data_IF_384693328405
#
_entry.id   IF_384693328405
#
_cell.length_a   1.000
_cell.length_b   1.000
_cell.length_c   1.000
_cell.angle_alpha   90.00
_cell.angle_beta   90.00
_cell.angle_gamma   90.00
#
_symmetry.space_group_name_H-M   'P 1'
#
loop_
_entity.id
_entity.type
_entity.pdbx_description
1 polymer ?
#
# COMPACT_ATOMS: atom_id res chain seq x y z
N UNK A 1 -8.07 -0.78 3.98
CA UNK A 1 -7.21 -2.14 4.54
C UNK A 1 -5.88 -2.41 3.53
N UNK A 2 -5.63 -2.34 2.72
CA UNK A 2 -4.53 -3.01 1.93
C UNK A 2 -3.26 -2.18 2.12
N UNK A 3 -4.01 -0.64 1.73
CA UNK A 3 -2.98 0.58 2.07
C UNK A 3 -2.14 0.32 3.62
N UNK A 4 -2.72 -0.50 4.61
CA UNK A 4 -2.27 -0.05 5.79
C UNK A 4 -1.67 -1.83 6.40
N UNK A 5 -1.61 -2.15 5.34
CA UNK A 5 -1.46 -4.24 6.22
C UNK A 5 -0.22 -4.31 6.42
N UNK A 6 -0.53 -4.79 8.04
CA UNK A 6 0.38 -5.40 8.79
C UNK A 6 1.16 -6.61 8.53
N UNK A 7 2.36 -6.79 8.82
CA UNK A 7 3.04 -8.62 9.10
C UNK A 7 2.09 -9.27 9.81
N UNK A 8 1.68 -9.25 10.92
CA UNK A 8 0.76 -9.58 11.62
C UNK A 8 -0.58 -9.99 11.04
N UNK A 9 -1.28 -8.88 10.13
CA UNK A 9 -1.99 -9.52 9.38
C UNK A 9 -2.01 -10.04 8.66
N UNK A 10 -0.98 -10.06 7.87
CA UNK A 10 -1.07 -11.51 7.08
C UNK A 10 -0.70 -12.78 7.86
N UNK A 11 0.15 -12.74 9.12
CA UNK A 11 -0.33 -13.84 9.22
C UNK A 11 -1.20 -14.29 10.33
N UNK A 12 -2.13 -13.71 10.62
CA UNK A 12 -3.57 -13.88 11.02
C UNK A 12 -4.25 -14.54 9.52
N UNK A 13 -4.20 -13.95 8.82
CA UNK A 13 -4.73 -14.38 7.40
C UNK A 13 -3.86 -15.79 6.78
N UNK A 14 -3.30 -16.23 7.88
CA UNK A 14 -2.56 -17.48 7.63
C UNK A 14 -1.57 -17.40 6.17
N UNK A 15 -0.56 -16.23 5.89
CA UNK A 15 -0.10 -15.97 5.15
C UNK A 15 1.09 -16.19 5.85
N UNK A 16 1.66 -17.02 5.28
CA UNK A 16 3.28 -17.37 6.67
C UNK A 16 4.92 -17.27 5.66
N UNK A 17 4.40 -17.50 4.47
CA UNK A 17 5.95 -17.56 3.47
C UNK A 17 6.27 -15.88 3.10
N UNK A 18 7.66 -16.19 3.75
CA UNK A 18 8.26 -15.05 2.92
C UNK A 18 8.11 -14.19 1.66
N UNK A 19 8.54 -15.33 0.63
CA UNK A 19 7.39 -15.17 -0.75
C UNK A 19 6.25 -14.51 -0.86
N UNK A 20 5.50 -14.78 -0.85
CA UNK A 20 4.32 -14.46 -0.22
C UNK A 20 3.93 -12.96 0.69
N UNK A 21 4.41 -12.66 0.83
CA UNK A 21 4.95 -11.77 1.99
C UNK A 21 5.72 -10.14 1.08
N UNK A 22 6.48 -11.11 0.30
CA UNK A 22 7.44 -9.71 -0.77
C UNK A 22 6.23 -9.77 -1.94
N UNK A 23 5.87 -10.84 -2.26
CA UNK A 23 4.23 -10.78 -3.06
C UNK A 23 4.19 -9.67 -3.36
N UNK A 24 2.98 -9.76 -1.67
CA UNK A 24 2.05 -8.48 -1.19
C UNK A 24 2.03 -7.16 -1.08
N UNK A 25 3.66 -7.26 -0.53
CA UNK A 25 3.69 -6.15 -0.68
C UNK A 25 4.04 -5.18 -2.25
N UNK A 26 5.13 -5.67 -2.89
CA UNK A 26 5.20 -5.06 -4.53
C UNK A 26 3.88 -5.08 -4.83
N UNK A 27 3.03 -6.47 -5.13
CA UNK A 27 1.31 -6.11 -5.69
C UNK A 27 0.88 -4.44 -4.92
N UNK A 28 0.91 -4.23 -3.50
CA UNK A 28 0.04 -2.94 -3.40
C UNK A 28 1.18 -1.72 -3.65
N UNK A 29 2.47 -1.62 -3.53
CA UNK A 29 3.71 -0.59 -4.11
C UNK A 29 2.76 -0.49 -5.53
N UNK A 30 2.95 -1.53 -6.41
CA UNK A 30 2.15 -1.73 -8.14
C UNK A 30 0.42 -0.25 -8.07
N UNK A 31 -0.41 -1.16 -6.93
CA UNK A 31 -1.38 -0.04 -7.04
C UNK A 31 -1.24 0.74 -6.16
N UNK A 32 -0.32 1.63 -5.59
CA UNK A 32 -0.02 2.78 -5.13
C UNK A 32 0.25 3.69 -6.27
N UNK A 33 1.39 3.08 -7.18
CA UNK A 33 1.73 3.75 -8.26
C UNK A 33 1.07 4.29 -9.48
N UNK A 34 -0.25 3.45 -9.22
CA UNK A 34 -1.44 3.68 -10.01
C UNK A 34 -2.27 4.32 -9.56
N UNK A 35 -2.49 4.88 -8.25
CA UNK A 35 -3.46 5.44 -7.45
C UNK A 35 -4.83 4.66 -7.22
N UNK A 36 -4.21 3.01 -7.17
CA UNK A 36 -5.45 2.51 -7.02
C UNK A 36 -6.40 2.17 -8.19
N UNK A 37 -5.93 2.62 -8.93
CA UNK A 37 -6.81 2.33 -10.47
C UNK A 37 -7.66 1.02 -10.86
N UNK A 38 -8.61 0.71 -10.36
CA UNK A 38 -9.26 -0.71 -10.08
C UNK A 38 -8.91 -1.52 -11.72
N UNK A 39 -8.76 -1.01 -12.35
CA UNK A 39 -8.63 -1.61 -13.88
C UNK A 39 -6.66 -1.75 -14.24
N UNK A 40 -6.41 -1.70 -13.67
CA UNK A 40 -4.67 -1.27 -13.52
C UNK A 40 -3.80 -2.12 -13.84
N UNK A 41 -4.23 -3.73 -13.43
CA UNK A 41 -3.49 -4.75 -13.82
C UNK A 41 -3.86 -5.44 -14.72
N UNK A 42 -2.95 -5.24 -15.89
CA UNK A 42 -3.26 -6.34 -17.39
C UNK A 42 -3.18 -7.53 -17.23
N UNK A 43 -4.45 -8.41 -17.60
CA UNK A 43 -4.39 -9.66 -18.34
C UNK A 43 -3.58 -10.04 -19.70
N UNK A 44 -4.04 -9.14 -20.78
CA UNK A 44 -4.64 -8.68 -21.94
C UNK A 44 -3.87 -7.51 -22.21
N UNK A 45 -2.35 -7.08 -22.30
CA UNK A 45 -2.40 -5.70 -22.83
C UNK A 45 -2.81 -5.59 -24.55
N UNK A 46 -3.39 -4.48 -25.05
CA UNK A 46 -3.75 -3.92 -25.99
C UNK A 46 -2.57 -3.84 -27.00
N UNK A 47 -1.31 -3.29 -26.90
CA UNK A 47 -0.11 -3.05 -27.29
C UNK A 47 0.71 -4.32 -26.97
N UNK A 48 1.36 -5.20 -27.64
CA UNK A 48 2.23 -6.00 -27.61
C UNK A 48 3.62 -6.04 -28.33
N UNK A 49 3.72 -4.51 -28.65
CA UNK A 49 4.95 -3.91 -29.27
C UNK A 49 5.20 -2.67 -28.44
N UNK A 50 6.95 -3.38 -27.71
CA UNK A 50 7.72 -2.03 -26.83
C UNK A 50 7.38 -2.06 -25.10
N UNK A 51 6.82 -3.02 -24.89
CA UNK A 51 6.21 -3.11 -23.11
C UNK A 51 7.57 -2.81 -22.35
N UNK A 52 7.36 -1.78 -21.37
CA UNK A 52 7.99 -1.07 -20.92
C UNK A 52 8.24 -1.70 -19.26
N UNK A 53 9.24 -1.75 -18.63
CA UNK A 53 9.10 -2.18 -17.48
C UNK A 53 7.86 -1.74 -16.37
N UNK A 54 7.54 -0.18 -16.63
CA UNK A 54 6.29 0.12 -15.88
C UNK A 54 4.79 -0.75 -16.26
N UNK A 55 4.57 -1.13 -17.22
CA UNK A 55 3.90 -1.88 -17.95
C UNK A 55 3.53 -3.43 -17.74
N UNK A 56 4.87 -3.97 -17.38
CA UNK A 56 5.32 -5.20 -17.02
C UNK A 56 4.93 -4.73 -15.66
N UNK A 57 4.96 -4.40 -14.40
CA UNK A 57 4.83 -4.46 -13.16
C UNK A 57 3.85 -4.46 -12.97
N UNK A 58 2.42 -4.03 -14.11
CA UNK A 58 1.13 -4.22 -13.50
C UNK A 58 0.51 -5.49 -14.05
N UNK A 59 1.49 -6.73 -14.86
CA UNK A 59 1.10 -7.48 -15.46
C UNK A 59 0.27 -8.98 -13.87
N UNK A 60 -0.52 -9.45 -14.22
CA UNK A 60 -1.09 -10.03 -13.22
C UNK A 60 -0.10 -11.87 -13.42
N UNK A 61 -0.01 -12.78 -13.15
CA UNK A 61 0.05 -13.99 -12.33
C UNK A 61 -0.37 -14.83 -13.84
N UNK A 62 -1.35 -14.56 -14.36
CA UNK A 62 -1.40 -15.14 -15.65
C UNK A 62 -1.06 -14.99 -17.01
N UNK A 63 -0.71 -13.50 -16.97
CA UNK A 63 0.10 -12.64 -18.02
C UNK A 63 1.04 -13.41 -17.77
N UNK A 64 2.10 -13.40 -16.94
CA UNK A 64 2.98 -13.76 -16.66
C UNK A 64 3.92 -15.77 -16.94
N UNK A 65 2.45 -16.23 -17.18
CA UNK A 65 2.19 -17.88 -17.34
C UNK A 65 1.98 -17.47 -19.01
N UNK A 66 1.49 -16.72 -19.62
CA UNK A 66 1.34 -16.37 -20.92
C UNK A 66 2.74 -16.12 -21.70
N UNK A 67 3.12 -15.25 -20.73
CA UNK A 67 4.72 -15.13 -21.36
C UNK A 67 5.90 -16.35 -21.41
N UNK A 68 5.66 -16.55 -19.98
CA UNK A 68 6.82 -18.19 -20.36
C UNK A 68 6.06 -19.07 -21.96
N UNK A 69 4.87 -18.95 -22.12
CA UNK A 69 4.66 -20.04 -23.32
C UNK A 69 5.33 -19.12 -24.52
N UNK A 70 4.97 -17.38 -24.68
CA UNK A 70 5.95 -16.99 -25.82
C UNK A 70 7.34 -17.19 -25.88
N UNK A 71 8.09 -17.65 -24.64
CA UNK A 71 9.37 -18.05 -24.68
C UNK A 71 9.44 -19.12 -24.55
N UNK A 72 8.93 -20.24 -25.38
CA UNK A 72 9.14 -21.83 -25.36
C UNK A 72 9.27 -22.35 -24.04
N UNK A 73 8.52 -22.31 -22.62
CA UNK A 73 8.45 -22.54 -21.66
C UNK A 73 7.05 -23.01 -20.51
N UNK A 74 6.71 -23.45 -21.62
CA UNK A 74 5.03 -23.40 -21.57
C UNK A 74 5.16 -24.93 -20.42
N UNK A 75 5.04 -25.88 -20.64
CA UNK A 75 5.49 -26.92 -19.91
C UNK A 75 5.72 -26.35 -18.49
N UNK A 76 6.36 -25.48 -17.84
CA UNK A 76 6.67 -25.28 -16.60
C UNK A 76 5.67 -24.17 -16.14
N UNK A 77 4.94 -23.42 -16.91
CA UNK A 77 3.75 -22.04 -16.70
C UNK A 77 2.47 -22.25 -15.88
N UNK A 78 2.16 -23.52 -15.24
CA UNK A 78 1.09 -24.39 -14.53
C UNK A 78 1.80 -23.87 -12.84
N UNK A 79 3.07 -24.45 -12.71
CA UNK A 79 4.13 -24.32 -11.64
C UNK A 79 3.61 -22.92 -10.60
N UNK A 80 3.50 -21.97 -12.06
CA UNK A 80 3.29 -20.69 -11.37
C UNK A 80 1.94 -20.17 -10.26
N UNK A 81 1.17 -20.84 -10.55
CA UNK A 81 -0.73 -21.03 -10.02
C UNK A 81 0.04 -21.36 -8.61
N UNK A 82 -0.41 -20.40 -8.06
CA UNK A 82 -0.54 -19.83 -6.20
C UNK A 82 1.02 -19.61 -5.90
N UNK A 83 1.61 -19.56 -6.65
CA UNK A 83 3.21 -19.03 -6.32
C UNK A 83 3.22 -17.62 -5.49
N UNK A 84 2.36 -17.03 -6.26
CA UNK A 84 2.26 -15.65 -6.23
C UNK A 84 3.22 -14.47 -6.76
N UNK A 85 3.81 -15.08 -7.98
CA UNK A 85 5.02 -14.82 -8.67
C UNK A 85 3.49 -13.47 -9.92
N UNK A 86 4.36 -12.32 -10.13
CA UNK A 86 3.23 -11.41 -10.85
C UNK A 86 4.25 -9.93 -11.50
N UNK A 87 4.29 -9.62 -12.33
CA UNK A 87 4.82 -8.47 -12.58
C UNK A 87 5.65 -7.36 -11.33
N UNK A 88 4.82 -7.06 -10.61
CA UNK A 88 5.40 -6.05 -9.95
C UNK A 88 6.70 -6.83 -9.01
N UNK A 89 6.54 -7.72 -8.21
CA UNK A 89 7.53 -8.69 -7.99
C UNK A 89 9.12 -8.92 -8.82
N UNK A 90 8.53 -9.74 -9.88
CA UNK A 90 9.38 -9.43 -11.12
C UNK A 90 10.27 -8.54 -11.33
N UNK A 91 9.80 -7.15 -11.32
CA UNK A 91 10.73 -6.14 -11.85
C UNK A 91 11.09 -5.22 -10.42
N UNK A 92 10.21 -5.05 -9.62
CA UNK A 92 10.34 -4.22 -8.13
C UNK A 92 11.20 -4.76 -6.49
N UNK A 93 10.76 -6.32 -6.75
CA UNK A 93 11.73 -7.11 -6.06
C UNK A 93 13.44 -7.55 -6.18
N UNK A 94 14.83 -6.57 -5.50
CA UNK A 94 15.92 -6.99 -6.21
C UNK A 94 16.20 -8.77 -5.95
N UNK A 95 15.42 -9.10 -4.96
CA UNK A 95 15.42 -10.29 -4.26
C UNK A 95 14.89 -11.60 -5.02
N UNK A 96 13.63 -11.27 -6.02
CA UNK A 96 13.37 -11.95 -6.95
C UNK A 96 14.04 -12.38 -8.40
N UNK A 97 14.91 -12.48 -8.17
CA UNK A 97 15.96 -13.10 -10.03
C UNK A 97 15.69 -14.80 -10.47
N UNK A 98 16.34 -14.70 -11.31
CA UNK A 98 16.37 -16.00 -11.97
C UNK A 98 16.58 -17.53 -11.24
N UNK A 99 17.34 -17.19 -10.45
CA UNK A 99 17.57 -18.69 -9.80
C UNK A 99 16.12 -18.45 -8.70
N UNK A 100 15.33 -17.65 -8.09
CA UNK A 100 14.00 -17.86 -7.44
C UNK A 100 12.85 -18.09 -8.59
N UNK A 101 13.00 -18.11 -9.40
CA UNK A 101 12.25 -18.14 -10.59
C UNK A 101 12.18 -19.44 -11.15
N UNK A 102 13.42 -19.73 -11.29
CA UNK A 102 13.92 -21.44 -11.64
C UNK A 102 13.01 -22.05 -11.01
N UNK A 103 13.14 -22.05 -9.22
CA UNK A 103 12.87 -22.49 -8.54
C UNK A 103 11.47 -22.90 -8.54
N UNK A 104 10.85 -22.09 -8.83
CA UNK A 104 9.13 -21.91 -8.29
C UNK A 104 8.53 -22.42 -9.71
N UNK A 105 9.43 -22.30 -10.58
CA UNK A 105 8.87 -23.32 -12.22
C UNK A 105 9.58 -24.86 -12.25
N UNK A 106 10.14 -25.20 -10.89
CA UNK A 106 10.32 -26.45 -10.70
C UNK A 106 11.21 -26.85 -11.90
N UNK A 107 12.61 -25.99 -12.36
CA UNK A 107 13.55 -26.07 -13.26
C UNK A 107 14.86 -26.97 -12.46
N UNK A 108 15.22 -27.96 -12.57
CA UNK A 108 16.41 -28.13 -11.82
C UNK A 108 17.44 -27.51 -12.14
N UNK A 109 19.04 -27.43 -10.89
CA UNK A 109 19.69 -26.77 -11.57
C UNK A 109 20.93 -27.37 -12.97
N UNK A 110 20.93 -28.73 -12.84
CA UNK A 110 21.64 -29.50 -13.63
C UNK A 110 20.90 -28.74 -15.24
N UNK A 111 19.64 -28.31 -15.49
CA UNK A 111 19.27 -28.28 -16.89
C UNK A 111 19.99 -26.74 -17.29
N UNK A 112 20.83 -26.44 -17.16
CA UNK A 112 21.84 -25.01 -17.52
C UNK A 112 21.43 -24.90 -18.79
N UNK A 113 20.80 -25.48 -19.94
CA UNK A 113 20.41 -25.09 -21.29
C UNK A 113 19.15 -24.30 -20.98
N UNK A 114 18.36 -24.78 -20.28
CA UNK A 114 16.75 -24.26 -19.85
C UNK A 114 16.99 -23.04 -18.57
N UNK A 115 17.78 -22.98 -17.82
CA UNK A 115 18.30 -21.93 -16.77
C UNK A 115 18.87 -21.08 -17.76
N UNK A 116 19.82 -21.16 -18.74
CA UNK A 116 20.45 -20.04 -19.45
C UNK A 116 19.07 -19.53 -20.38
N UNK A 117 18.26 -19.92 -20.88
CA UNK A 117 17.36 -19.37 -21.75
C UNK A 117 16.11 -18.81 -20.78
N UNK A 118 15.78 -18.97 -19.81
CA UNK A 118 15.06 -18.58 -18.93
C UNK A 118 15.89 -16.88 -18.32
N UNK A 119 16.67 -17.04 -17.53
CA UNK A 119 17.80 -15.94 -17.57
C UNK A 119 18.15 -14.56 -18.93
N UNK A 120 17.96 -15.24 -20.46
CA UNK A 120 18.11 -14.38 -20.83
C UNK A 120 16.83 -13.69 -21.57
N UNK A 121 15.69 -14.43 -21.45
CA UNK A 121 14.18 -13.64 -21.60
C UNK A 121 13.56 -12.85 -20.31
N UNK A 122 14.56 -13.31 -19.37
CA UNK A 122 13.72 -13.02 -18.09
C UNK A 122 14.55 -11.48 -17.73
N UNK A 123 15.89 -11.37 -17.85
CA UNK A 123 16.85 -9.92 -18.36
C UNK A 123 16.24 -9.51 -19.39
N UNK A 124 15.64 -9.57 -20.60
CA UNK A 124 15.41 -8.73 -21.64
C UNK A 124 13.47 -8.16 -21.06
N UNK A 125 12.84 -8.61 -20.45
CA UNK A 125 11.57 -8.57 -20.08
C UNK A 125 11.53 -7.10 -18.81
N UNK A 126 12.48 -7.52 -17.87
CA UNK A 126 12.68 -6.87 -17.06
C UNK A 126 13.05 -5.56 -17.16
N UNK A 127 14.28 -5.36 -18.41
CA UNK A 127 15.46 -4.18 -18.72
C UNK A 127 16.20 -4.27 -17.86
N UNK A 128 17.49 -3.43 -18.27
CA UNK A 128 18.99 -3.35 -17.39
C UNK A 128 18.87 -2.93 -16.03
N UNK A 129 17.73 -1.49 -15.92
CA UNK A 129 17.50 -1.60 -14.66
C UNK A 129 17.65 -2.15 -13.85
N UNK A 130 16.23 -3.06 -13.51
CA UNK A 130 16.02 -4.15 -12.83
C UNK A 130 16.74 -4.77 -12.79
N UNK A 131 17.72 -5.41 -13.63
CA UNK A 131 18.99 -6.32 -13.89
C UNK A 131 19.92 -5.70 -12.68
N UNK A 132 20.01 -4.45 -13.08
CA UNK A 132 21.20 -3.90 -12.15
C UNK A 132 21.02 -4.31 -10.90
N UNK A 133 19.65 -3.87 -10.04
CA UNK A 133 19.51 -3.73 -8.66
C UNK A 133 19.61 -5.36 -8.14
N UNK A 134 18.86 -6.59 -9.20
CA UNK A 134 19.37 -7.51 -8.80
C UNK A 134 20.51 -8.27 -8.24
N UNK A 135 21.40 -7.78 -9.40
CA UNK A 135 22.91 -7.98 -9.43
C UNK A 135 23.41 -7.52 -8.43
N UNK A 136 23.43 -6.24 -7.55
CA UNK A 136 23.69 -5.61 -6.57
C UNK A 136 23.29 -6.19 -5.36
N UNK A 137 21.97 -6.69 -5.62
CA UNK A 137 21.52 -7.20 -4.53
C UNK A 137 22.37 -8.98 -3.87
N UNK A 138 22.51 -9.40 -5.37
CA UNK A 138 23.23 -10.91 -5.09
C UNK A 138 24.67 -10.33 -5.09
N UNK A 139 25.56 -9.06 -4.59
CA UNK A 139 27.18 -9.09 -4.32
C UNK A 139 26.81 -9.09 -2.66
N UNK A 140 25.78 -8.11 -2.38
CA UNK A 140 25.58 -8.36 -1.10
C UNK A 140 26.14 -9.39 -0.12
N UNK A 141 26.65 -9.40 0.91
CA UNK A 141 27.28 -10.89 1.94
C UNK A 141 26.55 -11.23 2.31
N UNK A 142 24.99 -10.59 3.17
CA UNK A 142 24.14 -10.80 3.46
C UNK A 142 22.74 -11.90 2.87
N UNK A 143 23.30 -11.90 1.75
CA UNK A 143 22.17 -12.43 0.49
C UNK A 143 22.01 -13.47 0.84
N UNK A 144 20.37 -13.92 0.55
CA UNK A 144 19.90 -15.07 0.96
C UNK A 144 18.64 -15.50 0.11
N UNK A 145 18.91 -16.54 -0.88
CA UNK A 145 17.98 -16.94 -1.93
C UNK A 145 16.69 -17.23 -1.10
N UNK A 146 15.53 -16.67 -2.31
CA UNK A 146 14.46 -16.62 -1.63
C UNK A 146 13.69 -18.06 -2.41
N UNK A 147 13.33 -18.67 -0.94
CA UNK A 147 12.64 -19.79 -1.60
C UNK A 147 10.95 -20.12 -1.02
N UNK A 148 10.27 -20.98 -1.62
CA UNK A 148 8.80 -20.81 -1.07
C UNK A 148 8.61 -21.03 0.36
N UNK A 149 9.31 -21.82 0.53
CA UNK A 149 9.12 -22.78 1.58
C UNK A 149 9.86 -21.60 3.18
N UNK A 150 10.30 -20.50 2.34
CA UNK A 150 10.53 -19.67 3.71
C UNK A 150 9.70 -19.21 4.53
N UNK A 151 9.60 -19.54 5.71
CA UNK A 151 8.79 -18.81 6.77
C UNK A 151 9.11 -17.31 7.59
N UNK A 152 8.35 -16.57 7.48
CA UNK A 152 8.58 -14.92 8.13
C UNK A 152 8.39 -15.43 9.76
N UNK A 153 9.73 -15.05 10.62
CA UNK A 153 9.41 -15.89 11.88
C UNK A 153 8.54 -14.06 12.58
N UNK A 154 7.58 -14.53 13.40
CA UNK A 154 7.06 -13.18 14.62
C UNK A 154 7.93 -13.00 15.38
N UNK A 155 8.10 -11.58 15.07
CA UNK A 155 8.94 -10.41 15.91
C UNK A 155 8.21 -10.88 17.82
N UNK A 156 8.84 -12.05 18.23
CA UNK A 156 8.21 -12.12 19.83
C UNK A 156 9.19 -11.05 20.64
N UNK A 157 7.76 -10.45 21.09
CA UNK A 157 8.00 -9.28 22.02
C UNK A 157 8.89 -9.94 23.38
N UNK A 158 9.84 -8.94 23.46
CA UNK A 158 10.88 -9.87 24.16
C UNK A 158 10.03 -9.75 25.86
N UNK A 159 9.19 -10.42 26.33
CA UNK A 159 8.64 -10.06 27.70
C UNK A 159 9.47 -10.03 28.75
N UNK A 160 9.95 -9.18 29.09
CA UNK A 160 11.18 -9.23 30.45
C UNK A 160 12.48 -8.80 30.01
N UNK A 161 12.90 -7.79 30.79
CA UNK A 161 14.39 -7.14 31.07
C UNK A 161 14.10 -5.97 31.67
N UNK A 162 13.95 -6.17 33.32
CA UNK A 162 14.15 -5.37 34.04
C UNK A 162 15.65 -4.46 34.29
N UNK A 163 16.01 -3.53 33.84
CA UNK A 163 16.98 -2.97 33.35
C UNK A 163 17.35 -1.51 32.74
N UNK A 164 17.34 -0.40 33.10
CA UNK A 164 17.71 0.71 32.65
C UNK A 164 16.79 1.49 31.42
N UNK A 165 16.25 2.58 32.43
CA UNK A 165 15.45 3.99 32.11
C UNK A 165 16.56 4.51 31.43
N UNK A 166 16.49 4.25 29.51
CA UNK A 166 17.49 5.34 28.91
C UNK A 166 16.05 5.23 27.29
N UNK A 167 15.33 6.69 27.61
CA UNK A 167 14.65 7.34 26.44
C UNK A 167 14.69 5.63 25.02
N UNK A 168 13.90 5.10 25.17
CA UNK A 168 13.54 4.32 24.03
C UNK A 168 12.21 5.27 23.10
N UNK A 169 12.69 6.12 22.44
CA UNK A 169 11.89 6.51 21.37
C UNK A 169 10.81 5.11 21.27
N UNK A 170 9.67 5.59 21.07
CA UNK A 170 8.24 4.45 20.89
C UNK A 170 8.46 4.85 19.55
N UNK A 171 8.99 4.10 18.59
CA UNK A 171 8.80 3.78 17.44
C UNK A 171 8.26 2.58 17.46
N UNK A 172 7.06 2.38 17.91
CA UNK A 172 6.07 1.27 18.35
C UNK A 172 5.41 1.47 16.72
N UNK A 173 6.05 1.72 15.43
CA UNK A 173 5.47 1.84 14.16
C UNK A 173 5.25 0.52 13.73
N UNK A 174 3.94 0.72 13.47
CA UNK A 174 3.19 -0.84 12.79
C UNK A 174 3.94 -1.27 11.27
N UNK A 175 4.24 -2.23 11.87
CA UNK A 175 5.40 -2.77 10.63
C UNK A 175 4.75 -3.47 9.13
N UNK A 176 4.45 -2.27 8.68
CA UNK A 176 3.48 -2.28 7.45
C UNK A 176 4.24 -3.58 6.35
N UNK A 177 3.57 -4.02 5.94
CA UNK A 177 4.08 -4.99 4.28
C UNK A 177 4.91 -4.12 3.37
N UNK A 178 3.97 -3.26 2.58
CA UNK A 178 4.28 -2.05 2.42
C UNK A 178 4.97 -0.74 3.32
N UNK A 179 5.97 -0.34 3.05
CA UNK A 179 6.46 0.75 3.51
C UNK A 179 5.65 2.22 2.91
N UNK A 180 5.45 3.40 3.64
CA UNK A 180 4.77 4.61 3.14
C UNK A 180 5.89 5.16 2.44
N UNK A 181 7.41 5.31 2.81
CA UNK A 181 8.18 6.20 2.20
C UNK A 181 9.56 4.88 1.56
N UNK A 182 8.22 3.69 0.40
CA UNK A 182 9.25 2.69 -0.43
C UNK A 182 9.55 3.77 -1.50
N UNK A 183 10.66 3.91 -1.62
CA UNK A 183 11.51 4.32 -3.01
C UNK A 183 10.75 4.62 -4.04
N UNK A 184 10.49 5.52 -5.09
CA UNK A 184 10.14 5.09 -6.00
C UNK A 184 11.04 4.57 -7.06
N UNK A 185 10.58 3.52 -8.47
CA UNK A 185 11.79 3.22 -9.21
C UNK A 185 12.25 4.38 -10.03
N UNK A 186 13.59 4.43 -10.22
CA UNK A 186 14.42 5.50 -10.62
C UNK A 186 14.14 5.56 -12.65
N UNK A 187 13.45 4.68 -12.53
CA UNK A 187 13.30 4.27 -14.02
C UNK A 187 12.47 5.07 -14.89
N UNK A 188 12.62 5.91 -15.90
CA UNK A 188 11.91 6.70 -16.53
C UNK A 188 10.31 6.43 -16.74
N UNK A 189 9.64 5.37 -16.99
CA UNK A 189 8.56 4.58 -17.07
C UNK A 189 7.85 5.09 -15.98
N UNK A 190 8.09 5.01 -15.05
CA UNK A 190 7.22 5.22 -13.74
C UNK A 190 7.34 6.69 -13.36
N UNK A 191 7.90 7.52 -14.11
CA UNK A 191 7.54 8.57 -13.89
C UNK A 191 6.47 9.54 -13.68
N UNK A 192 5.32 8.33 -14.76
CA UNK A 192 3.81 9.47 -15.18
C UNK A 192 3.06 9.20 -13.24
N UNK A 193 3.44 7.93 -12.87
CA UNK A 193 2.74 7.22 -11.67
C UNK A 193 3.54 7.99 -10.29
N UNK A 194 4.87 7.69 -10.05
CA UNK A 194 5.26 8.54 -9.24
C UNK A 194 5.13 10.40 -8.94
N UNK A 195 4.65 11.17 -9.78
CA UNK A 195 4.43 12.52 -9.48
C UNK A 195 3.09 12.85 -8.71
N UNK A 196 2.26 11.73 -8.96
CA UNK A 196 0.57 11.70 -8.34
C UNK A 196 0.68 11.05 -6.93
N UNK A 197 1.55 10.24 -6.88
CA UNK A 197 2.21 9.76 -5.30
C UNK A 197 2.59 10.66 -4.85
N UNK A 198 3.61 11.70 -4.76
CA UNK A 198 4.26 12.44 -4.12
C UNK A 198 3.48 13.59 -3.66
N UNK A 199 2.17 13.95 -4.84
CA UNK A 199 1.31 15.16 -4.37
C UNK A 199 0.46 14.79 -3.37
N UNK A 200 0.29 13.11 -3.23
CA UNK A 200 -0.73 13.06 -2.50
C UNK A 200 0.22 12.76 -0.65
N UNK A 201 1.22 12.57 -0.90
CA UNK A 201 1.75 11.88 0.15
C UNK A 201 2.19 13.20 0.81
N UNK A 202 2.41 14.63 0.58
CA UNK A 202 2.38 16.04 0.40
C UNK A 202 1.27 16.50 0.96
N UNK A 203 -0.24 15.88 0.61
CA UNK A 203 -1.57 16.47 1.21
C UNK A 203 -1.56 15.70 2.57
N UNK A 204 -1.37 14.84 3.08
CA UNK A 204 -1.19 13.96 3.97
C UNK A 204 -0.30 14.83 5.15
N UNK A 205 0.63 14.71 4.62
CA UNK A 205 1.72 15.28 5.95
C UNK A 205 1.64 16.96 5.84
N UNK A 206 0.84 17.40 5.14
CA UNK A 206 0.35 19.00 5.55
C UNK A 206 -0.92 18.54 6.36
N UNK A 207 -1.81 17.58 6.81
CA UNK A 207 -2.79 17.48 7.75
C UNK A 207 -2.08 17.39 9.21
N UNK A 208 -0.90 16.92 9.60
CA UNK A 208 -0.11 16.68 10.84
C UNK A 208 0.78 18.18 11.18
N UNK A 209 1.24 19.19 10.54
CA UNK A 209 1.45 20.43 10.57
C UNK A 209 1.09 22.01 10.92
N UNK A 210 -0.34 21.87 10.31
CA UNK A 210 -1.19 23.21 10.10
C UNK A 210 -1.44 23.88 11.84
N UNK A 211 -0.54 23.89 12.31
CA UNK A 211 -0.27 25.17 13.58
C UNK A 211 -0.75 26.09 13.55
N UNK A 212 -1.59 27.06 11.91
CA UNK A 212 -1.97 27.53 11.90
C UNK A 212 -3.21 27.43 12.04
N UNK A 213 -3.88 26.59 11.11
CA UNK A 213 -5.62 26.01 11.20
C UNK A 213 -5.88 26.47 12.67
N UNK A 214 -4.78 25.41 13.33
CA UNK A 214 -5.34 25.15 14.80
C UNK A 214 -5.45 26.74 15.75
N UNK A 215 -4.41 27.49 15.50
CA UNK A 215 -4.69 29.25 16.04
C UNK A 215 -5.78 29.93 15.28
N UNK A 216 -6.51 29.71 13.95
CA UNK A 216 -7.46 30.43 13.59
C UNK A 216 -8.49 29.61 14.14
N UNK A 217 -8.95 28.56 14.63
CA UNK A 217 -9.86 28.06 15.34
C UNK A 217 -10.36 28.26 17.02
N UNK A 218 -8.73 28.41 17.48
CA UNK A 218 -8.45 29.09 18.77
C UNK A 218 -8.99 30.30 18.63
N UNK A 219 -8.66 31.30 17.95
CA UNK A 219 -8.95 32.89 17.77
C UNK A 219 -10.16 32.89 17.65
N UNK A 220 -10.85 32.12 16.70
CA UNK A 220 -12.37 32.19 16.69
C UNK A 220 -13.09 31.27 17.69
N UNK A 221 -13.02 30.64 18.28
CA UNK A 221 -13.16 29.94 19.73
C UNK A 221 -13.25 31.19 20.74
N UNK A 222 -12.22 31.63 21.17
CA UNK A 222 -12.27 33.18 21.70
C UNK A 222 -12.85 34.15 21.54
N UNK A 223 -12.84 34.47 19.94
CA UNK A 223 -13.83 35.46 19.84
C UNK A 223 -15.14 35.27 20.10
N UNK A 224 -15.98 33.70 19.95
CA UNK A 224 -16.88 33.14 20.32
C UNK A 224 -17.68 33.41 21.75
N UNK A 225 -16.24 32.87 22.69
CA UNK A 225 -16.54 33.11 24.37
C UNK A 225 -16.56 34.45 24.79
N UNK A 226 -16.05 35.15 24.14
CA UNK A 226 -15.74 36.95 24.33
C UNK A 226 -17.15 37.59 24.15
N UNK A 227 -18.32 36.68 22.60
CA UNK A 227 -19.07 37.57 22.78
C UNK A 227 -20.36 36.35 23.53
N UNK A 228 -20.20 35.72 23.84
CA UNK A 228 -21.03 35.07 25.38
C UNK A 228 -20.56 35.50 26.62
N UNK A 229 -19.59 36.25 27.11
CA UNK A 229 -19.67 36.80 27.98
C UNK A 229 -20.28 38.10 27.66
N UNK A 230 -20.43 39.18 27.13
CA UNK A 230 -20.52 39.88 27.16
C UNK A 230 -22.31 40.21 26.78
N UNK A 231 -22.87 39.25 26.42
CA UNK A 231 -24.25 38.72 26.54
C UNK A 231 -24.38 38.29 27.92
N UNK A 232 -23.90 37.63 28.58
CA UNK A 232 -24.02 37.22 30.04
C UNK A 232 -24.12 38.47 30.69
N UNK A 233 -23.76 39.38 30.47
CA UNK A 233 -23.15 40.69 31.45
C UNK A 233 -24.36 41.74 30.95
N UNK A 234 -24.99 41.55 30.23
CA UNK A 234 -26.25 42.15 29.52
C UNK A 234 -27.90 41.98 29.97
N UNK A 235 -27.53 40.76 31.02
CA UNK A 235 -29.23 40.64 31.05
C UNK A 235 -29.13 40.72 33.04
N UNK A 236 -29.32 42.05 33.27
CA UNK A 236 -29.58 42.20 34.44
C UNK A 236 -30.65 44.24 34.54
N UNK A 237 -32.18 43.08 34.31
CA UNK A 237 -33.39 44.44 34.82
C UNK A 237 -33.39 45.85 33.86
N UNK A 238 -34.73 45.69 33.21
CA UNK A 238 -35.45 46.14 33.27
C UNK A 238 -37.63 45.75 33.31
N UNK A 239 -37.80 45.79 34.59
CA UNK A 239 -39.28 44.72 34.73
C UNK A 239 -39.81 45.88 34.00
N UNK A 240 -41.62 45.40 32.86
CA UNK A 240 -42.69 45.78 32.96
C UNK A 240 -43.43 44.58 33.12
N UNK A 241 -43.97 43.80 33.59
CA UNK A 241 -45.15 44.17 34.31
C UNK A 241 -46.79 43.69 33.24
N UNK A 242 -47.49 43.09 33.87
CA UNK A 242 -48.48 42.89 33.93
C UNK A 242 -49.83 41.81 32.99
N UNK A 243 -49.82 40.72 34.20
CA UNK A 243 -51.01 39.62 33.78
C UNK A 243 -51.63 39.21 32.52
N UNK A 244 -52.09 37.98 32.70
CA UNK A 244 -52.47 37.31 31.76
C UNK A 244 -54.13 37.23 31.31
N UNK A 245 -55.34 37.09 30.95
CA UNK A 245 -56.19 36.34 31.08
C UNK A 245 -56.65 34.97 30.37
N UNK A 246 -57.19 34.15 30.73
CA UNK A 246 -57.67 32.77 30.40
C UNK A 246 -58.59 32.49 28.81
N UNK A 247 -58.54 31.74 28.61
CA UNK A 247 -60.37 30.80 27.93
C UNK A 247 -59.54 30.88 26.42
N UNK A 248 -60.57 29.85 25.99
CA UNK A 248 -61.32 28.57 25.97
C UNK A 248 -61.49 28.18 24.38
N UNK A 249 -61.62 26.61 24.40
CA UNK A 249 -62.03 25.96 23.29
C UNK A 249 -62.18 25.70 21.95
N UNK A 250 -61.61 24.54 21.44
CA UNK A 250 -62.46 23.89 20.22
C UNK A 250 -62.88 24.56 19.13
N UNK A 251 -62.01 23.73 17.89
CA UNK A 251 -62.99 22.74 16.99
C UNK A 251 -61.89 21.73 16.13
N UNK A 252 -62.43 20.72 16.11
CA UNK A 252 -62.20 19.46 14.97
C UNK A 252 -62.58 19.82 13.66
N UNK A 253 -61.98 19.51 12.23
CA UNK A 253 -62.81 19.06 11.13
C UNK A 253 -61.16 17.99 10.80
N UNK A 254 -61.68 16.65 10.39
CA UNK A 254 -62.62 16.39 9.43
C UNK A 254 -62.27 16.82 8.02
N UNK A 255 -62.07 16.18 7.07
CA UNK A 255 -61.75 15.01 6.82
C UNK A 255 -61.39 14.69 5.54
N UNK A 256 -60.80 13.46 4.58
CA UNK A 256 -60.14 13.51 3.28
C UNK A 256 -61.02 13.33 2.00
N UNK A 257 -60.75 13.40 0.61
CA UNK A 257 -60.87 12.71 -0.61
C UNK A 257 -59.73 12.50 -1.04
N UNK A 258 -60.00 10.87 -1.68
CA UNK A 258 -58.93 11.03 -3.25
C UNK A 258 -57.97 10.89 -3.55
#
# INVERSE_FOLDING_TARGET
MLHYMTVEDLLSLKVGSVLHHLSIKRAIQVLRLNSYEPSCLRRRPSDENNITPAEISQWTNHRVMEWLRSVDLAEYAPNLRGSGVHGGLMVLEPRFNVEALALLLNIPPNKTLLRRHLATHFHLLIGSEAQRLKQDCLENPDYTVLTATAKVKPRRLSFGGFGTLRKKRQDDGEEYVCPLNVEMPKNSSFQRGARIYEGNLDHLEQMEDSEGTVRQIGAFSEGINNLTSMLKDDEFFQEISVCPPDIDAAQRHDTPHI
#
